data_IF_019308879372
#
_entry.id   IF_019308879372
#
_cell.length_a   1.000
_cell.length_b   1.000
_cell.length_c   1.000
_cell.angle_alpha   90.00
_cell.angle_beta   90.00
_cell.angle_gamma   90.00
#
_symmetry.space_group_name_H-M   'P 1'
#
loop_
_entity.id
_entity.type
_entity.pdbx_description
1 polymer ?
#
# COMPACT_ATOMS: atom_id res chain seq x y z
N UNK A 1 11.05 21.99 12.78
CA UNK A 1 11.46 21.07 12.53
C UNK A 1 11.41 19.90 11.58
N UNK A 2 11.51 19.41 11.32
CA UNK A 2 11.00 18.59 9.79
C UNK A 2 9.70 17.50 9.98
N UNK A 3 8.67 17.32 9.10
CA UNK A 3 7.53 16.86 9.23
C UNK A 3 7.53 15.52 7.70
N UNK A 4 8.90 15.96 6.78
CA UNK A 4 8.38 15.06 5.33
C UNK A 4 8.21 14.09 5.78
N UNK A 5 8.62 12.99 6.58
CA UNK A 5 8.61 11.82 7.05
C UNK A 5 7.37 11.17 6.89
N UNK A 6 6.49 12.06 7.45
CA UNK A 6 5.11 11.60 7.68
C UNK A 6 4.04 11.91 6.85
N UNK A 7 4.53 13.42 5.88
CA UNK A 7 3.74 13.71 4.36
C UNK A 7 3.16 12.89 3.28
N UNK A 8 1.73 13.00 3.24
CA UNK A 8 1.25 12.48 2.42
C UNK A 8 1.52 12.11 1.30
N UNK A 9 1.99 11.49 0.43
CA UNK A 9 2.55 11.59 -1.19
C UNK A 9 1.33 11.10 -2.20
N UNK A 10 1.02 11.75 -2.58
CA UNK A 10 -0.09 11.25 -3.76
C UNK A 10 0.60 10.96 -5.02
N UNK A 11 0.18 9.53 -5.54
CA UNK A 11 0.97 9.15 -6.77
C UNK A 11 -0.09 8.68 -7.64
N UNK A 12 -0.01 9.16 -8.50
CA UNK A 12 -1.15 8.54 -9.91
C UNK A 12 -0.59 7.24 -10.33
N UNK A 13 -1.60 6.20 -10.23
CA UNK A 13 -1.40 4.60 -10.91
C UNK A 13 -2.40 3.94 -12.25
N UNK A 14 -2.09 3.26 -12.62
CA UNK A 14 -2.68 2.48 -13.57
C UNK A 14 -3.32 1.33 -12.75
N UNK A 15 -3.91 0.95 -12.48
CA UNK A 15 -4.62 -0.17 -11.58
C UNK A 15 -5.49 -0.48 -12.25
N UNK A 16 -5.60 -2.12 -13.12
CA UNK A 16 -7.00 -2.76 -13.51
C UNK A 16 -7.21 -1.75 -14.97
N UNK A 17 -6.34 -0.95 -15.40
CA UNK A 17 -6.98 -0.17 -16.12
C UNK A 17 -7.04 1.35 -16.55
N UNK A 18 -7.59 1.46 -15.08
CA UNK A 18 -7.89 2.82 -14.81
C UNK A 18 -6.66 3.76 -14.25
N UNK A 19 -6.51 5.22 -14.56
CA UNK A 19 -6.31 5.88 -13.57
C UNK A 19 -6.43 6.02 -12.19
N UNK A 20 -6.00 6.19 -11.29
CA UNK A 20 -6.43 6.53 -10.08
C UNK A 20 -5.19 7.00 -9.19
N UNK A 21 -5.41 8.10 -8.47
CA UNK A 21 -4.56 8.55 -7.20
C UNK A 21 -4.69 8.26 -6.24
N UNK A 22 -3.55 7.95 -5.33
CA UNK A 22 -3.43 7.21 -4.29
C UNK A 22 -2.81 8.36 -3.04
N UNK A 23 -3.17 8.71 -2.09
CA UNK A 23 -2.23 9.34 -0.94
C UNK A 23 -1.93 8.53 0.49
N UNK A 24 -0.64 8.94 0.12
CA UNK A 24 -0.21 7.69 1.27
C UNK A 24 1.37 8.43 1.92
N UNK A 25 1.29 8.10 3.31
CA UNK A 25 2.56 8.65 3.72
C UNK A 25 3.92 7.74 3.22
N UNK A 26 4.85 8.00 3.01
CA UNK A 26 5.79 7.71 2.43
C UNK A 26 6.48 6.09 3.20
N UNK A 27 6.47 6.05 4.38
CA UNK A 27 6.66 4.91 4.58
C UNK A 27 5.90 3.58 4.37
N UNK A 28 4.34 3.98 4.05
CA UNK A 28 3.73 2.83 3.73
C UNK A 28 4.18 2.91 2.54
N UNK A 29 4.58 3.51 1.60
CA UNK A 29 4.66 3.25 0.10
C UNK A 29 6.55 2.82 0.37
N UNK A 30 6.74 2.85 1.26
CA UNK A 30 8.23 1.76 1.28
C UNK A 30 7.76 0.04 1.40
N UNK A 31 6.92 0.42 2.41
CA UNK A 31 6.23 -1.38 2.84
C UNK A 31 5.38 -1.88 1.76
N UNK A 32 4.94 -1.21 0.67
CA UNK A 32 4.03 -1.74 0.01
C UNK A 32 5.53 -2.32 -1.14
N UNK A 33 6.19 -1.45 -1.47
CA UNK A 33 7.41 -2.14 -2.31
C UNK A 33 7.94 -3.26 -2.02
N UNK A 34 8.42 -3.41 -0.30
CA UNK A 34 8.94 -4.17 0.21
C UNK A 34 8.10 -5.57 -0.07
N UNK A 35 6.68 -5.54 0.17
CA UNK A 35 5.68 -6.84 0.47
C UNK A 35 5.78 -6.93 -1.12
N UNK A 36 5.40 -6.38 -2.20
CA UNK A 36 5.37 -6.58 -3.81
C UNK A 36 6.59 -7.47 -3.69
N UNK A 37 7.63 -6.87 -3.62
CA UNK A 37 8.60 -7.65 -3.35
C UNK A 37 8.98 -8.75 -2.95
N UNK A 38 8.82 -9.01 -1.84
CA UNK A 38 8.38 -10.82 -1.57
C UNK A 38 7.66 -11.45 -2.49
N UNK A 39 6.60 -10.76 -2.97
CA UNK A 39 5.45 -11.59 -3.52
C UNK A 39 5.59 -11.47 -5.22
N UNK A 40 6.74 -11.38 -5.40
CA UNK A 40 7.29 -11.36 -6.95
C UNK A 40 6.38 -10.04 -7.95
N UNK A 41 5.59 -8.97 -7.41
CA UNK A 41 4.41 -8.43 -8.14
C UNK A 41 5.58 -6.84 -8.10
N UNK A 42 5.11 -6.27 -9.12
CA UNK A 42 4.72 -4.76 -9.00
C UNK A 42 3.74 -4.38 -7.74
N UNK A 43 4.14 -2.91 -7.22
CA UNK A 43 3.68 -2.69 -7.13
C UNK A 43 2.26 -2.14 -7.20
N UNK A 44 1.89 -1.97 -8.56
CA UNK A 44 0.74 -1.38 -8.73
C UNK A 44 -0.41 -2.83 -9.02
N UNK A 45 0.09 -3.96 -9.36
CA UNK A 45 -0.20 -5.11 -9.40
C UNK A 45 -0.73 -5.62 -7.99
N UNK A 46 0.24 -5.13 -6.77
CA UNK A 46 -0.22 -5.35 -5.53
C UNK A 46 -1.61 -4.55 -4.86
N UNK A 47 -1.94 -3.32 -5.50
CA UNK A 47 -2.40 -2.74 -4.99
C UNK A 47 -3.72 -2.95 -6.20
N UNK A 48 -3.44 -3.39 -7.08
CA UNK A 48 -4.49 -3.95 -7.67
C UNK A 48 -5.56 -5.02 -7.16
N UNK A 49 -4.77 -5.80 -6.67
CA UNK A 49 -5.18 -6.93 -5.78
C UNK A 49 -5.83 -6.42 -4.52
N UNK A 50 -5.23 -5.43 -4.07
CA UNK A 50 -5.65 -5.34 -2.71
C UNK A 50 -7.02 -4.38 -3.02
N UNK A 51 -7.17 -3.81 -4.05
CA UNK A 51 -8.42 -2.61 -4.27
C UNK A 51 -9.80 -4.00 -4.83
N UNK A 52 -9.23 -4.92 -5.43
CA UNK A 52 -10.57 -5.72 -5.71
C UNK A 52 -11.49 -6.46 -4.33
N UNK A 53 -10.04 -6.72 -3.33
CA UNK A 53 -10.19 -7.02 -1.83
C UNK A 53 -10.99 -6.36 -0.93
N UNK A 54 -10.87 -5.05 -1.18
CA UNK A 54 -11.31 -4.24 -0.13
C UNK A 54 -12.91 -3.92 -0.51
N UNK A 55 -13.81 -3.44 0.78
CA UNK A 55 -15.37 -3.62 1.01
C UNK A 55 -15.43 -2.07 0.69
N UNK A 56 -16.21 -1.66 2.05
CA UNK A 56 -16.00 -0.64 1.93
C UNK A 56 -15.64 0.43 2.66
N UNK A 57 -14.09 0.00 2.88
CA UNK A 57 -12.85 1.44 2.81
C UNK A 57 -12.12 1.48 2.03
N UNK A 58 -11.75 2.64 1.91
CA UNK A 58 -11.58 3.73 0.81
C UNK A 58 -9.86 2.89 0.69
N UNK A 59 -9.38 3.38 -0.69
CA UNK A 59 -7.86 2.54 -1.03
C UNK A 59 -7.22 2.82 0.14
N UNK A 60 -7.07 4.07 0.47
CA UNK A 60 -5.88 4.43 1.35
C UNK A 60 -5.65 3.84 2.53
N UNK A 61 -7.08 3.57 3.27
CA UNK A 61 -6.91 3.10 4.71
C UNK A 61 -6.96 1.33 4.41
N UNK A 62 -7.38 0.73 2.98
CA UNK A 62 -6.95 -0.63 2.66
C UNK A 62 -5.74 -0.73 2.19
N UNK A 63 -5.03 0.07 1.86
CA UNK A 63 -3.75 -0.31 1.54
C UNK A 63 -2.67 -0.46 3.17
N UNK A 64 -2.88 0.68 4.52
CA UNK A 64 -2.24 0.42 5.35
C UNK A 64 -2.70 -0.36 5.99
N UNK A 65 -4.21 -1.07 6.25
CA UNK A 65 -4.57 -2.05 6.77
C UNK A 65 -3.84 -3.26 6.10
N UNK A 66 -3.22 -3.35 4.92
CA UNK A 66 -2.43 -4.71 4.19
C UNK A 66 -0.94 -4.79 4.83
N UNK A 67 -0.75 -3.53 4.88
CA UNK A 67 0.53 -3.17 5.52
C UNK A 67 0.80 -3.88 6.67
N UNK A 68 -0.19 -3.57 8.01
CA UNK A 68 0.08 -3.74 8.84
C UNK A 68 -0.80 -5.59 9.31
N UNK A 69 -1.39 -5.58 8.70
CA UNK A 69 -1.20 -7.28 8.83
C UNK A 69 0.04 -8.07 8.65
N UNK A 70 0.49 -7.58 7.35
CA UNK A 70 1.48 -8.30 6.73
C UNK A 70 2.62 -8.07 7.69
N UNK A 71 3.01 -7.39 8.25
CA UNK A 71 4.33 -7.79 9.71
C UNK A 71 3.73 -7.83 10.67
N UNK A 72 2.68 -7.87 11.06
CA UNK A 72 2.15 -8.50 12.17
C UNK A 72 1.72 -9.92 12.12
N UNK A 73 1.38 -10.50 10.93
CA UNK A 73 1.44 -11.86 10.77
C UNK A 73 3.06 -12.54 10.86
N UNK A 74 4.03 -11.30 10.26
CA UNK A 74 5.56 -12.02 10.09
C UNK A 74 5.71 -11.76 11.70
N UNK A 75 5.84 -10.93 12.15
CA UNK A 75 6.15 -10.84 13.88
C UNK A 75 5.44 -11.84 14.68
N UNK A 76 4.15 -12.40 14.10
CA UNK A 76 3.96 -13.53 14.96
C UNK A 76 4.99 -14.65 14.89
N UNK A 77 4.92 -14.88 13.29
CA UNK A 77 5.40 -16.29 13.01
C UNK A 77 7.14 -16.42 12.93
N UNK A 78 7.46 -15.24 13.53
CA UNK A 78 9.19 -15.39 13.65
C UNK A 78 9.37 -15.97 14.97
#
# INVERSE_FOLDING_TARGET
VSQTANTDRKRSLTIAGHRTSVSLEEPFWEALKEIAATEGLTVAALIATIDTGREAVNLSSALRLHVLAHYRRRAAGA
#
